data_IF_539158030694
#
_entry.id   IF_539158030694
#
_cell.length_a   1.000
_cell.length_b   1.000
_cell.length_c   1.000
_cell.angle_alpha   90.00
_cell.angle_beta   90.00
_cell.angle_gamma   90.00
#
_symmetry.space_group_name_H-M   'P 1'
#
loop_
_entity.id
_entity.type
_entity.pdbx_description
1 polymer ?
#
# COMPACT_ATOMS: atom_id res chain seq x y z
N UNK A 1 15.54 -7.15 23.48
CA UNK A 1 14.53 -6.83 22.74
C UNK A 1 14.21 -7.56 21.23
N UNK A 2 13.06 -8.08 21.01
CA UNK A 2 12.73 -8.43 19.29
C UNK A 2 13.40 -7.46 18.57
N UNK A 3 14.11 -7.70 17.56
CA UNK A 3 14.25 -6.82 16.16
C UNK A 3 12.95 -6.50 14.94
N UNK A 4 12.10 -7.52 15.26
CA UNK A 4 10.98 -7.81 14.46
C UNK A 4 9.60 -8.43 14.90
N UNK A 5 8.35 -8.19 14.69
CA UNK A 5 7.30 -8.88 15.38
C UNK A 5 6.62 -9.80 14.15
N UNK A 6 5.93 -10.79 14.55
CA UNK A 6 5.98 -11.70 13.15
C UNK A 6 4.39 -11.56 13.01
N UNK A 7 4.15 -10.28 12.04
CA UNK A 7 2.92 -9.93 11.64
C UNK A 7 2.10 -11.31 10.64
N UNK A 8 1.10 -11.19 11.10
CA UNK A 8 -0.30 -11.99 10.19
C UNK A 8 -0.14 -11.66 9.28
N UNK A 9 -0.15 -10.14 9.14
CA UNK A 9 -0.69 -9.66 7.51
C UNK A 9 0.24 -8.06 7.36
N UNK A 10 0.15 -7.87 6.42
CA UNK A 10 1.42 -6.54 5.80
C UNK A 10 0.88 -5.37 6.57
N UNK A 11 1.09 -5.18 7.95
CA UNK A 11 0.76 -4.34 9.00
C UNK A 11 1.87 -2.78 8.25
N UNK A 12 2.56 -2.70 7.95
CA UNK A 12 3.09 -1.32 6.77
C UNK A 12 1.86 -0.55 6.06
N UNK A 13 1.73 -1.42 5.09
CA UNK A 13 0.83 -1.24 4.15
C UNK A 13 -0.62 -0.84 4.74
N UNK A 14 -1.51 -1.58 5.45
CA UNK A 14 -2.58 -1.50 6.41
C UNK A 14 -2.44 -0.22 7.38
N UNK A 15 -1.54 -0.08 7.55
CA UNK A 15 -1.50 1.11 8.96
C UNK A 15 -1.00 2.39 7.95
N UNK A 16 -0.30 1.93 7.29
CA UNK A 16 0.62 2.91 6.65
C UNK A 16 1.98 3.64 7.87
N UNK A 17 2.71 4.42 7.42
CA UNK A 17 3.61 4.78 8.17
C UNK A 17 4.14 6.19 8.01
N UNK A 18 4.59 7.07 8.39
CA UNK A 18 5.37 8.99 8.43
C UNK A 18 6.06 8.74 9.40
N UNK A 19 7.17 9.44 8.58
CA UNK A 19 8.22 9.76 9.71
C UNK A 19 9.27 10.49 8.84
N UNK A 20 10.31 11.66 9.79
CA UNK A 20 11.01 11.80 9.40
C UNK A 20 12.19 12.26 9.83
N UNK A 21 13.58 11.88 9.08
CA UNK A 21 14.76 11.84 9.54
C UNK A 21 15.95 13.17 8.64
N UNK A 22 16.80 12.71 9.20
CA UNK A 22 17.60 13.44 8.06
C UNK A 22 18.20 13.56 7.14
N UNK A 23 17.53 14.42 6.35
CA UNK A 23 18.13 14.64 4.75
C UNK A 23 16.96 13.27 4.16
N UNK A 24 15.67 12.79 4.83
CA UNK A 24 15.13 11.78 4.19
C UNK A 24 13.62 11.84 5.05
N UNK A 25 12.60 11.89 4.50
CA UNK A 25 11.13 11.69 4.73
C UNK A 25 10.54 10.08 4.05
N UNK A 26 9.63 9.50 4.88
CA UNK A 26 8.84 8.41 4.33
C UNK A 26 7.39 8.84 5.13
N UNK A 27 6.87 8.56 3.72
CA UNK A 27 4.88 8.98 3.69
C UNK A 27 4.82 7.26 3.26
N UNK A 28 3.56 7.12 4.06
CA UNK A 28 3.00 5.27 3.65
C UNK A 28 1.54 5.81 3.90
N UNK A 29 0.53 5.73 2.87
CA UNK A 29 -0.92 5.57 3.09
C UNK A 29 -1.55 4.56 3.68
N UNK A 30 -2.45 4.77 4.98
CA UNK A 30 -2.91 3.60 4.70
C UNK A 30 -3.57 2.33 4.27
N UNK A 31 -3.96 1.17 4.05
CA UNK A 31 -4.90 0.47 2.96
C UNK A 31 -5.53 -0.53 3.43
N UNK A 32 -6.61 -0.66 2.45
CA UNK A 32 -7.57 -1.86 3.47
C UNK A 32 -6.50 -3.16 2.92
N UNK A 33 -7.01 -3.80 4.50
CA UNK A 33 -6.50 -5.11 5.57
C UNK A 33 -7.08 -6.08 4.29
N UNK A 34 -8.24 -6.22 3.69
CA UNK A 34 -9.01 -7.44 2.77
C UNK A 34 -8.61 -7.38 1.52
N UNK A 35 -8.07 -6.27 0.88
CA UNK A 35 -7.56 -6.17 -0.25
C UNK A 35 -6.00 -6.16 -0.59
N UNK A 36 -5.38 -6.22 0.28
CA UNK A 36 -3.72 -6.46 0.38
C UNK A 36 -3.96 -8.09 1.09
N UNK A 37 -4.95 -8.57 1.67
CA UNK A 37 -4.61 -9.64 1.86
C UNK A 37 -4.84 -10.58 0.68
N UNK A 38 -5.96 -10.12 -0.06
CA UNK A 38 -6.65 -10.69 -1.65
C UNK A 38 -5.22 -10.16 -2.59
N UNK A 39 -4.94 -9.12 -2.66
CA UNK A 39 -3.38 -8.79 -3.25
C UNK A 39 -2.41 -9.69 -2.99
N UNK A 40 -1.80 -10.29 -1.87
CA UNK A 40 -0.83 -11.22 -1.65
C UNK A 40 -1.28 -12.69 -1.69
N UNK A 41 -3.16 -13.36 -1.71
CA UNK A 41 -3.50 -14.58 -2.32
C UNK A 41 -2.98 -14.16 -3.40
N UNK A 42 -3.37 -13.99 -4.28
CA UNK A 42 -3.07 -13.14 -5.82
C UNK A 42 -1.77 -13.26 -5.88
N UNK A 43 -0.56 -12.72 -5.33
CA UNK A 43 0.70 -13.27 -5.34
C UNK A 43 1.28 -13.92 -5.48
N UNK A 44 0.80 -14.65 -4.53
CA UNK A 44 1.59 -16.40 -4.18
C UNK A 44 0.62 -17.30 -5.34
N UNK A 45 -0.30 -16.82 -5.74
CA UNK A 45 -0.84 -18.19 -6.94
C UNK A 45 -0.41 -17.43 -8.19
N UNK A 46 0.35 -16.25 -8.75
CA UNK A 46 0.50 -15.98 -9.57
C UNK A 46 1.96 -14.94 -9.29
N UNK A 47 3.24 -15.67 -9.01
CA UNK A 47 4.47 -14.87 -8.46
C UNK A 47 4.79 -13.80 -9.67
N UNK A 48 4.87 -13.65 -10.93
CA UNK A 48 5.02 -12.59 -11.64
C UNK A 48 3.58 -11.68 -12.21
N UNK A 49 2.68 -11.53 -11.14
CA UNK A 49 1.80 -10.55 -11.32
C UNK A 49 2.38 -9.27 -11.76
N UNK A 50 1.87 -8.73 -12.81
CA UNK A 50 1.98 -7.33 -13.22
C UNK A 50 1.71 -6.30 -11.63
N UNK A 51 2.08 -5.20 -11.73
CA UNK A 51 1.91 -3.73 -10.81
C UNK A 51 0.21 -3.26 -11.19
N UNK A 52 -0.29 -3.51 -12.71
CA UNK A 52 -1.83 -3.17 -13.42
C UNK A 52 -2.64 -4.18 -12.97
N UNK A 53 -2.17 -5.41 -12.51
CA UNK A 53 -2.90 -6.47 -12.27
C UNK A 53 -3.23 -6.10 -10.64
N UNK A 54 -2.30 -5.72 -10.08
CA UNK A 54 -2.78 -5.97 -8.32
C UNK A 54 -3.53 -4.35 -8.27
N UNK A 55 -2.87 -3.49 -8.95
CA UNK A 55 -4.24 -2.05 -8.66
C UNK A 55 -5.74 -2.50 -9.09
N UNK A 56 -5.98 -3.77 -9.48
CA UNK A 56 -7.51 -3.96 -9.41
C UNK A 56 -7.49 -4.92 -8.10
N UNK A 57 -6.93 -5.69 -7.07
CA UNK A 57 -7.15 -5.60 -5.90
C UNK A 57 -6.90 -4.31 -5.05
N UNK A 58 -6.12 -3.44 -4.65
CA UNK A 58 -5.68 -2.84 -4.76
C UNK A 58 -5.77 -1.37 -4.85
N UNK A 59 -7.06 -0.59 -5.05
CA UNK A 59 -7.71 0.62 -6.05
C UNK A 59 -6.86 1.71 -5.66
N UNK A 60 -6.77 1.75 -4.43
CA UNK A 60 -5.91 2.93 -3.97
C UNK A 60 -5.55 2.76 -2.45
N UNK A 61 -5.36 4.23 -1.72
CA UNK A 61 -4.84 4.20 0.03
C UNK A 61 -6.92 4.16 0.39
N UNK A 62 -6.98 3.80 2.07
CA UNK A 62 -8.24 3.87 2.08
C UNK A 62 -7.83 4.36 3.72
N UNK A 63 -8.47 5.55 3.42
CA UNK A 63 -8.33 6.64 5.14
C UNK A 63 -9.79 6.52 6.02
N UNK A 64 -9.20 6.41 7.59
CA UNK A 64 -10.49 5.98 8.02
C UNK A 64 -11.18 7.40 8.73
N UNK A 65 -11.25 8.35 7.16
CA UNK A 65 -11.77 9.48 7.58
C UNK A 65 -13.34 9.82 6.34
N UNK A 66 -13.29 8.22 6.13
CA UNK A 66 -14.76 8.54 5.12
C UNK A 66 -15.20 9.41 3.98
N UNK A 67 -13.61 9.94 3.78
CA UNK A 67 -14.02 10.71 2.66
C UNK A 67 -13.49 10.32 1.30
N UNK A 68 -13.73 11.09 -0.20
CA UNK A 68 -13.61 10.65 -1.19
C UNK A 68 -11.96 10.72 -1.97
N UNK A 69 -11.27 9.72 -2.46
CA UNK A 69 -10.41 9.98 -2.76
C UNK A 69 -10.46 10.74 -4.28
N UNK A 70 -10.19 11.74 -4.66
CA UNK A 70 -10.09 12.77 -5.76
C UNK A 70 -9.36 12.04 -6.79
N UNK A 71 -8.28 12.10 -6.48
CA UNK A 71 -7.02 11.78 -7.37
C UNK A 71 -7.37 10.48 -8.80
N UNK A 72 -6.94 11.19 -9.72
CA UNK A 72 -7.08 10.23 -11.27
C UNK A 72 -6.77 8.88 -10.50
N UNK A 73 -7.27 7.60 -11.44
CA UNK A 73 -6.24 6.49 -11.36
C UNK A 73 -4.91 6.11 -11.82
N UNK A 74 -4.89 6.99 -12.77
CA UNK A 74 -3.51 7.13 -13.34
C UNK A 74 -2.36 7.25 -12.40
N UNK A 75 -2.43 8.70 -11.62
CA UNK A 75 -1.93 9.20 -10.24
C UNK A 75 -1.33 8.30 -9.50
N UNK A 76 -2.41 7.34 -8.98
CA UNK A 76 -2.38 6.53 -8.08
C UNK A 76 -1.22 5.06 -8.71
N UNK A 77 -2.05 4.67 -9.97
CA UNK A 77 -0.94 4.08 -10.23
C UNK A 77 0.32 3.96 -10.56
N UNK A 78 0.98 5.29 -10.92
CA UNK A 78 2.00 6.05 -11.28
C UNK A 78 2.43 6.17 -9.60
N UNK A 79 2.19 6.54 -8.84
CA UNK A 79 2.41 6.41 -7.27
C UNK A 79 2.86 4.95 -7.28
N UNK A 80 2.43 4.02 -7.56
CA UNK A 80 2.33 2.67 -6.70
C UNK A 80 3.95 1.79 -7.38
N UNK A 81 3.79 2.29 -8.90
CA UNK A 81 4.86 2.15 -9.80
C UNK A 81 6.34 2.82 -9.33
N UNK A 82 6.44 4.25 -9.00
CA UNK A 82 7.80 4.89 -8.44
C UNK A 82 7.83 5.18 -7.19
N UNK A 83 6.72 4.48 -6.47
CA UNK A 83 6.65 4.60 -5.09
C UNK A 83 6.52 5.90 -4.20
N UNK A 84 6.68 6.94 -5.16
CA UNK A 84 6.30 8.23 -4.81
C UNK A 84 5.23 9.18 -5.30
N UNK A 85 4.62 9.74 -4.81
CA UNK A 85 3.35 10.51 -5.16
C UNK A 85 2.94 11.53 -4.24
N UNK A 86 1.63 12.21 -4.85
CA UNK A 86 1.08 13.12 -3.75
C UNK A 86 -0.57 12.93 -3.99
#
# INVERSE_FOLDING_TARGET
EPVVLPATFPNLLANGSSGIAVGMATNIPPHNIAELCEACLHLIKTPDARDDTLLNFVPGPDFPTGGTIVEPKENIAEAYRTGRGS
#
